data_IF_564058972912
#
_entry.id   IF_564058972912
#
_cell.length_a   1.000
_cell.length_b   1.000
_cell.length_c   1.000
_cell.angle_alpha   90.00
_cell.angle_beta   90.00
_cell.angle_gamma   90.00
#
_symmetry.space_group_name_H-M   'P 1'
#
loop_
_entity.id
_entity.type
_entity.pdbx_description
1 polymer ?
#
# COMPACT_ATOMS: atom_id res chain seq x y z
N UNK A 1 -24.78 -8.82 5.41
CA UNK A 1 -23.96 -8.05 5.96
C UNK A 1 -23.20 -6.73 5.35
N UNK A 2 -23.88 -5.58 5.88
CA UNK A 2 -23.42 -3.83 5.27
C UNK A 2 -21.51 -3.70 5.08
N UNK A 3 -21.26 -3.34 3.99
CA UNK A 3 -19.88 -3.26 3.91
C UNK A 3 -19.05 -2.43 4.75
N UNK A 4 -20.10 -1.03 5.49
CA UNK A 4 -18.70 -0.82 7.36
C UNK A 4 -19.06 -1.98 8.03
N UNK A 5 -19.85 -3.25 8.46
CA UNK A 5 -19.40 -3.54 9.03
C UNK A 5 -18.14 -4.85 8.77
N UNK A 6 -17.99 -5.15 7.58
CA UNK A 6 -17.14 -6.01 6.87
C UNK A 6 -15.52 -5.10 6.58
N UNK A 7 -15.18 -3.40 6.56
CA UNK A 7 -14.37 -2.96 5.85
C UNK A 7 -14.27 -1.78 6.92
N UNK A 8 -15.02 -1.29 7.55
CA UNK A 8 -15.04 -0.25 8.15
C UNK A 8 -15.69 1.06 8.09
N UNK A 9 -15.07 2.25 8.56
CA UNK A 9 -16.03 3.44 8.04
C UNK A 9 -15.47 3.55 6.07
N UNK A 10 -16.57 4.11 5.70
CA UNK A 10 -16.73 4.13 4.65
C UNK A 10 -15.55 5.34 3.79
N UNK A 11 -14.76 5.22 2.53
CA UNK A 11 -13.52 6.07 1.95
C UNK A 11 -14.84 7.40 1.53
N UNK A 12 -13.54 8.10 1.73
CA UNK A 12 -14.25 9.80 1.63
C UNK A 12 -12.85 10.73 0.53
N UNK A 13 -13.80 11.59 -0.49
CA UNK A 13 -12.80 12.30 -1.41
C UNK A 13 -11.33 12.63 -0.78
N UNK A 14 -11.05 13.37 0.50
CA UNK A 14 -9.99 13.66 0.90
C UNK A 14 -9.02 12.58 1.17
N UNK A 15 -9.50 11.21 1.32
CA UNK A 15 -8.22 9.94 0.93
C UNK A 15 -7.63 9.83 -0.06
N UNK A 16 -8.47 10.15 -1.14
CA UNK A 16 -7.60 9.76 -2.62
C UNK A 16 -7.07 11.37 -3.38
N UNK A 17 -7.18 12.12 -2.47
CA UNK A 17 -6.75 13.65 -2.89
C UNK A 17 -4.91 13.69 -3.64
N UNK A 18 -4.22 12.57 -3.58
CA UNK A 18 -2.70 12.42 -3.43
C UNK A 18 -2.58 11.43 -4.82
N UNK A 19 -3.39 10.42 -5.11
CA UNK A 19 -3.27 9.05 -5.60
C UNK A 19 -3.56 9.71 -6.77
N UNK A 20 -2.56 9.32 -7.73
CA UNK A 20 -2.11 9.31 -8.99
C UNK A 20 -1.84 8.10 -9.95
N UNK A 21 -2.50 7.29 -10.28
CA UNK A 21 -4.26 7.17 -10.47
C UNK A 21 -4.47 7.12 -9.50
N UNK A 22 -5.86 7.05 -9.18
CA UNK A 22 -6.85 6.44 -8.15
C UNK A 22 -6.80 5.38 -8.13
N UNK A 23 -6.72 4.74 -6.77
CA UNK A 23 -6.72 2.83 -6.83
C UNK A 23 -7.84 2.57 -6.36
N UNK A 24 -9.04 3.05 -6.83
CA UNK A 24 -11.09 2.60 -6.39
C UNK A 24 -10.98 1.46 -7.83
N UNK A 25 -11.26 0.09 -6.58
CA UNK A 25 -11.62 -0.76 -7.75
C UNK A 25 -12.88 -0.25 -8.27
N UNK A 26 -13.10 -1.43 -9.62
CA UNK A 26 -14.29 -1.45 -10.28
C UNK A 26 -14.59 -3.14 -10.12
N UNK A 27 -14.03 -3.56 -9.42
CA UNK A 27 -14.58 -5.41 -9.34
C UNK A 27 -13.62 -6.14 -8.22
N UNK A 28 -14.33 -6.68 -7.32
CA UNK A 28 -13.50 -7.49 -5.80
C UNK A 28 -13.73 -8.94 -6.47
N UNK A 29 -12.61 -9.58 -6.51
CA UNK A 29 -12.06 -10.63 -6.24
C UNK A 29 -11.60 -11.11 -5.22
N UNK A 30 -10.88 -10.83 -4.45
CA UNK A 30 -10.64 -10.64 -3.10
C UNK A 30 -10.88 -9.11 -2.99
N UNK A 31 -10.87 -9.17 -1.07
CA UNK A 31 -11.76 -8.45 -0.28
C UNK A 31 -11.45 -6.90 -0.91
N UNK A 32 -11.80 -5.43 -0.20
CA UNK A 32 -11.46 -4.54 -0.52
C UNK A 32 -10.67 -4.16 0.79
N UNK A 33 -9.36 -3.44 0.32
CA UNK A 33 -8.12 -2.58 0.37
C UNK A 33 -8.04 -1.13 1.18
N UNK A 34 -9.25 -0.32 0.99
CA UNK A 34 -9.22 0.96 1.37
C UNK A 34 -9.11 1.12 3.10
N UNK A 35 -8.74 -0.41 3.58
CA UNK A 35 -9.12 0.38 5.51
C UNK A 35 -8.16 -1.15 5.88
N UNK A 36 -6.80 -1.81 4.99
CA UNK A 36 -6.41 -2.91 5.51
C UNK A 36 -5.26 -2.26 6.71
N UNK A 37 -5.00 -1.08 6.58
CA UNK A 37 -3.53 -0.59 7.44
C UNK A 37 -3.86 -1.06 8.64
N UNK A 38 -3.02 -1.88 9.28
CA UNK A 38 -2.98 -1.93 10.83
C UNK A 38 -3.78 -2.88 11.20
N UNK A 39 -4.82 -3.66 10.15
CA UNK A 39 -5.94 -4.89 10.15
C UNK A 39 -4.66 -6.37 10.58
N UNK A 40 -3.83 -6.51 9.99
CA UNK A 40 -3.00 -7.59 9.41
C UNK A 40 -1.50 -7.21 9.89
N UNK A 41 -0.76 -8.04 10.67
CA UNK A 41 0.50 -7.52 10.98
C UNK A 41 1.18 -7.50 9.71
N UNK A 42 2.95 -7.36 9.39
CA UNK A 42 3.71 -7.52 8.46
C UNK A 42 4.21 -8.46 8.39
N UNK A 43 4.16 -9.61 9.31
CA UNK A 43 4.80 -10.28 9.11
C UNK A 43 3.89 -11.40 8.09
N UNK A 44 2.23 -11.28 8.85
CA UNK A 44 1.24 -11.75 7.95
C UNK A 44 1.04 -11.44 6.70
N UNK A 45 1.21 -9.91 6.01
CA UNK A 45 1.35 -9.86 4.52
C UNK A 45 2.49 -10.57 4.09
N UNK A 46 3.87 -10.52 4.67
CA UNK A 46 4.92 -11.72 4.02
C UNK A 46 4.39 -13.08 3.60
N UNK A 47 3.65 -13.59 4.46
CA UNK A 47 3.42 -15.43 4.22
C UNK A 47 2.14 -15.05 3.45
N UNK A 48 1.58 -13.89 3.45
CA UNK A 48 0.36 -14.26 2.27
C UNK A 48 0.59 -14.03 0.96
N UNK A 49 1.61 -12.81 1.20
CA UNK A 49 2.01 -12.40 -0.29
C UNK A 49 2.90 -13.40 -0.98
N UNK A 50 3.91 -14.57 -0.38
CA UNK A 50 4.69 -15.31 -0.47
C UNK A 50 3.81 -16.58 -1.42
N UNK A 51 2.87 -17.08 -0.26
CA UNK A 51 1.75 -17.52 -0.82
C UNK A 51 0.25 -17.77 -0.08
N UNK A 52 -0.39 -17.17 -1.10
CA UNK A 52 -1.58 -16.68 -0.05
C UNK A 52 -2.47 -18.27 0.71
N UNK A 53 -2.64 -19.20 0.27
CA UNK A 53 -3.02 -20.65 0.37
C UNK A 53 -2.43 -20.70 2.03
N UNK A 54 -1.25 -20.37 2.76
CA UNK A 54 -0.59 -20.93 3.72
C UNK A 54 -1.58 -20.36 4.62
N UNK A 55 -1.88 -19.16 4.54
CA UNK A 55 -2.84 -18.60 5.71
C UNK A 55 -4.37 -18.15 5.33
N UNK A 56 -4.79 -18.47 4.01
CA UNK A 56 -6.16 -18.65 4.10
C UNK A 56 -6.14 -19.67 2.69
N UNK A 57 -6.14 -21.38 3.29
CA UNK A 57 -6.48 -22.18 2.31
C UNK A 57 -7.04 -22.01 0.96
N UNK A 58 -8.71 -20.93 0.96
CA UNK A 58 -9.38 -21.17 -0.08
C UNK A 58 -8.78 -19.90 -1.28
N UNK A 59 -7.94 -19.29 -0.62
CA UNK A 59 -7.42 -18.01 -1.58
C UNK A 59 -6.71 -18.65 -3.12
N UNK A 60 -7.70 -17.91 -3.67
CA UNK A 60 -7.48 -17.73 -5.40
C UNK A 60 -6.49 -16.53 -5.54
N UNK A 61 -5.75 -16.07 -4.59
CA UNK A 61 -4.94 -15.08 -5.09
C UNK A 61 -3.55 -15.51 -5.68
N UNK A 62 -3.04 -15.55 -6.51
CA UNK A 62 -1.51 -15.39 -7.27
C UNK A 62 -0.78 -15.32 -5.94
N UNK A 63 0.21 -16.34 -5.81
CA UNK A 63 1.65 -16.12 -5.12
C UNK A 63 2.88 -15.06 -5.93
N UNK A 64 3.06 -13.65 -5.35
CA UNK A 64 3.87 -13.24 -5.36
C UNK A 64 5.32 -13.31 -4.53
N UNK A 65 6.23 -14.40 -4.62
CA UNK A 65 7.48 -15.09 -3.90
C UNK A 65 8.83 -13.59 -4.66
N UNK A 66 8.57 -13.53 -5.00
CA UNK A 66 9.62 -12.73 -6.40
C UNK A 66 9.92 -11.44 -5.75
N UNK A 67 8.90 -10.82 -4.83
CA UNK A 67 8.77 -9.76 -4.55
C UNK A 67 9.75 -9.66 -3.16
N UNK A 68 10.01 -10.66 -2.59
CA UNK A 68 10.78 -10.81 -1.35
C UNK A 68 12.27 -10.86 -1.70
N UNK A 69 12.54 -10.98 -3.07
CA UNK A 69 13.74 -11.28 -3.76
C UNK A 69 14.50 -9.62 -4.76
N UNK A 70 13.10 -9.69 -5.02
CA UNK A 70 13.26 -8.27 -5.92
C UNK A 70 14.13 -7.17 -5.00
N UNK A 71 15.09 -6.28 -5.07
CA UNK A 71 15.61 -5.21 -4.72
C UNK A 71 14.95 -3.99 -5.01
N UNK A 72 14.85 -2.74 -4.74
CA UNK A 72 14.07 -1.57 -5.31
C UNK A 72 15.56 -0.75 -5.69
N UNK A 73 15.46 0.09 -6.45
CA UNK A 73 16.62 1.04 -7.46
C UNK A 73 16.00 2.39 -6.68
N UNK A 74 16.57 2.54 -5.55
CA UNK A 74 16.56 3.61 -4.89
C UNK A 74 16.60 5.13 -5.64
N UNK A 75 17.29 5.33 -6.73
CA UNK A 75 17.15 6.38 -7.49
C UNK A 75 15.91 6.68 -8.22
N UNK A 76 15.04 5.83 -8.61
CA UNK A 76 14.23 5.80 -9.50
C UNK A 76 12.75 6.77 -8.49
N UNK A 77 12.77 6.90 -6.97
CA UNK A 77 12.32 7.53 -6.84
C UNK A 77 12.08 9.06 -6.67
N UNK A 78 13.10 9.64 -7.47
CA UNK A 78 13.36 11.07 -7.32
C UNK A 78 12.58 11.17 -8.36
N UNK A 79 12.10 11.17 -9.43
CA UNK A 79 11.68 11.36 -10.71
C UNK A 79 9.99 11.02 -10.39
N UNK A 80 10.01 10.38 -9.95
CA UNK A 80 8.80 10.28 -9.41
C UNK A 80 7.87 11.20 -8.59
N UNK A 81 8.76 11.45 -7.74
CA UNK A 81 8.36 12.41 -6.20
C UNK A 81 8.54 13.52 -7.00
N UNK A 82 9.73 13.76 -7.53
CA UNK A 82 9.15 15.34 -8.96
C UNK A 82 8.37 15.22 -9.39
N UNK A 83 7.32 14.29 -10.13
CA UNK A 83 6.30 14.62 -10.93
C UNK A 83 5.31 14.28 -9.78
N UNK A 84 4.96 13.73 -8.72
CA UNK A 84 3.80 14.00 -8.13
C UNK A 84 4.03 15.27 -7.41
N UNK A 85 5.08 16.43 -7.13
CA UNK A 85 5.36 17.73 -6.55
C UNK A 85 4.70 18.38 -7.73
N UNK A 86 5.05 18.08 -9.05
CA UNK A 86 4.52 19.30 -10.38
C UNK A 86 3.05 18.66 -10.41
N UNK A 87 2.51 18.03 -9.72
CA UNK A 87 0.71 17.25 -9.56
C UNK A 87 0.04 17.79 -8.15
N UNK A 88 0.88 19.08 -7.56
CA UNK A 88 0.70 19.19 -6.53
C UNK A 88 0.05 18.49 -4.99
N UNK A 89 1.00 17.39 -5.09
CA UNK A 89 1.45 16.58 -4.51
C UNK A 89 2.30 17.31 -3.02
N UNK A 90 2.43 17.54 -1.81
CA UNK A 90 3.31 18.34 -1.17
C UNK A 90 4.38 17.83 -0.78
N UNK A 91 5.26 17.59 -1.70
CA UNK A 91 6.69 16.83 -1.31
C UNK A 91 7.66 18.49 -1.06
N UNK A 92 8.17 18.46 -0.35
CA UNK A 92 9.50 18.81 0.35
C UNK A 92 10.92 18.50 -0.84
N UNK A 93 11.45 19.76 -0.77
CA UNK A 93 13.17 19.23 -1.64
C UNK A 93 13.83 18.07 -0.49
N UNK A 94 13.66 18.37 0.70
CA UNK A 94 13.98 17.90 1.77
C UNK A 94 13.12 16.15 1.89
N UNK A 95 12.08 16.12 1.43
CA UNK A 95 11.87 14.49 0.88
C UNK A 95 12.13 13.85 0.29
N UNK A 96 12.45 14.24 -1.16
CA UNK A 96 13.15 13.87 -2.35
C UNK A 96 14.26 13.91 -2.10
N UNK A 97 15.14 14.91 -1.53
CA UNK A 97 16.81 14.31 -1.26
C UNK A 97 16.66 13.13 0.02
N UNK A 98 16.30 12.80 0.78
CA UNK A 98 16.23 11.85 1.76
C UNK A 98 15.93 10.69 1.30
N UNK A 99 14.71 10.65 0.46
CA UNK A 99 14.18 9.32 0.01
C UNK A 99 14.97 7.95 -1.05
N UNK A 100 15.74 8.26 -1.14
CA UNK A 100 17.03 6.94 -2.10
C UNK A 100 17.30 6.38 -1.07
N UNK A 101 18.11 7.14 -0.10
CA UNK A 101 18.65 6.86 1.49
C UNK A 101 17.90 5.88 2.40
N UNK A 102 16.06 6.22 2.20
CA UNK A 102 15.51 5.05 3.19
C UNK A 102 14.73 4.15 2.07
N UNK A 103 15.23 3.58 1.32
CA UNK A 103 15.04 2.57 0.30
C UNK A 103 16.62 1.79 -0.23
N UNK A 104 17.39 2.08 0.74
CA UNK A 104 18.83 1.07 0.37
C UNK A 104 18.12 -0.20 1.27
N UNK A 105 18.48 -1.23 0.26
CA UNK A 105 18.58 -2.43 0.77
C UNK A 105 17.24 -3.10 0.91
N UNK A 106 15.61 -2.08 0.71
CA UNK A 106 14.97 -2.36 0.46
C UNK A 106 14.29 -3.93 -0.62
N UNK A 107 13.54 -4.43 -0.85
CA UNK A 107 12.37 -4.86 -1.34
C UNK A 107 11.26 -4.52 -1.95
N UNK A 108 11.23 -5.33 -2.65
CA UNK A 108 9.65 -4.82 -3.37
C UNK A 108 8.22 -5.21 -2.38
N UNK A 109 8.67 -6.43 -1.36
CA UNK A 109 7.88 -6.93 -0.50
C UNK A 109 7.45 -5.50 0.41
N UNK A 110 8.78 -4.87 0.90
CA UNK A 110 8.95 -4.52 2.26
C UNK A 110 8.14 -2.70 1.76
N UNK A 111 8.38 -2.32 0.28
CA UNK A 111 7.56 -1.52 -0.45
C UNK A 111 6.11 -1.50 0.16
N UNK A 112 5.65 -2.74 -0.60
CA UNK A 112 4.33 -2.96 -0.86
C UNK A 112 3.89 -3.13 0.22
N UNK A 113 4.39 -3.39 1.38
CA UNK A 113 3.50 -3.93 3.18
C UNK A 113 3.77 -2.30 3.17
N UNK A 114 4.53 -1.44 3.15
CA UNK A 114 4.30 -0.10 3.86
C UNK A 114 3.41 0.84 3.03
N UNK A 115 3.07 0.55 1.64
CA UNK A 115 2.34 0.93 1.13
C UNK A 115 0.52 0.18 1.94
N UNK A 116 0.53 -0.84 1.91
CA UNK A 116 -0.61 -1.79 2.29
C UNK A 116 -1.14 -1.17 4.24
N UNK A 117 0.47 -1.38 4.54
CA UNK A 117 -0.17 -0.68 6.01
C UNK A 117 -0.22 0.99 6.19
N UNK A 118 -0.32 1.57 5.20
CA UNK A 118 -0.84 3.12 4.79
C UNK A 118 -1.99 3.36 4.72
N UNK A 119 -2.73 2.32 4.09
CA UNK A 119 -4.14 2.68 3.29
C UNK A 119 -5.22 2.71 4.87
N UNK A 120 -6.42 3.97 4.39
CA UNK A 120 -7.02 4.07 5.11
C UNK A 120 -6.86 4.57 6.57
N UNK A 121 -5.57 4.60 7.30
CA UNK A 121 -5.12 5.21 8.25
C UNK A 121 -5.36 6.65 8.61
N UNK A 122 -5.20 7.67 7.54
CA UNK A 122 -5.32 8.82 7.74
C UNK A 122 -7.07 9.08 8.37
N UNK A 123 -7.87 8.36 8.29
CA UNK A 123 -9.17 8.53 8.74
C UNK A 123 -9.36 8.35 10.29
N UNK A 124 -8.85 8.06 11.45
CA UNK A 124 -9.27 7.77 12.73
C UNK A 124 -10.31 8.13 13.16
N UNK A 125 -11.61 7.21 12.76
CA UNK A 125 -12.79 7.54 13.29
C UNK A 125 -12.63 6.81 14.83
N UNK A 126 -12.82 7.53 15.36
CA UNK A 126 -13.00 7.21 17.27
C UNK A 126 -14.26 6.28 17.03
N UNK A 127 -14.09 5.13 17.37
CA UNK A 127 -15.12 4.25 17.65
C UNK A 127 -15.83 5.08 18.94
#
# INVERSE_FOLDING_TARGET
RAETERYGHYSVAGEFVYDRPFQWGSKRTGPDLARVGGRYSDDWHRTHLDNPRDVVPESNMPGYPWLATTKLVPEDVVPKMRALKRLNVPYSEEDIRQAPSMLVGKTEQDALIAYLQGLGILIKTRN
#
